data_IF_997044813350
#
_entry.id   IF_997044813350
#
_cell.length_a   1.000
_cell.length_b   1.000
_cell.length_c   1.000
_cell.angle_alpha   90.00
_cell.angle_beta   90.00
_cell.angle_gamma   90.00
#
_symmetry.space_group_name_H-M   'P 1'
#
loop_
_entity.id
_entity.type
_entity.pdbx_description
1 polymer ?
#
# COMPACT_ATOMS: atom_id res chain seq x y z
N UNK A 1 16.48 -7.80 -19.12
CA UNK A 1 15.98 -8.54 -18.14
C UNK A 1 16.48 -8.47 -16.31
N UNK A 2 16.82 -6.85 -16.15
CA UNK A 2 17.89 -6.46 -15.12
C UNK A 2 16.75 -6.09 -13.98
N UNK A 3 16.54 -7.33 -12.96
CA UNK A 3 15.92 -6.76 -11.86
C UNK A 3 14.40 -5.44 -11.48
N UNK A 4 13.99 -5.37 -12.78
CA UNK A 4 12.63 -4.48 -12.54
C UNK A 4 13.26 -3.46 -11.90
N UNK A 5 14.39 -2.34 -12.47
CA UNK A 5 14.37 -1.03 -11.78
C UNK A 5 14.32 -0.20 -12.97
N UNK A 6 14.12 1.03 -12.82
CA UNK A 6 13.87 2.21 -13.62
C UNK A 6 14.82 2.56 -13.45
N UNK A 7 15.95 2.01 -14.88
CA UNK A 7 17.44 3.28 -15.30
C UNK A 7 17.02 4.65 -15.46
N UNK A 8 16.09 5.10 -15.63
CA UNK A 8 16.03 6.57 -16.36
C UNK A 8 14.50 6.62 -16.56
N UNK A 9 13.87 7.84 -15.78
CA UNK A 9 12.71 8.79 -15.59
C UNK A 9 12.95 10.09 -15.73
N UNK A 10 11.32 10.29 -16.26
CA UNK A 10 11.57 11.85 -16.30
C UNK A 10 9.91 11.73 -16.46
N UNK A 11 9.61 13.65 -16.09
CA UNK A 11 8.28 13.70 -15.88
C UNK A 11 8.18 15.23 -15.79
N UNK A 12 6.89 15.52 -16.00
CA UNK A 12 6.46 16.74 -15.29
C UNK A 12 5.57 16.98 -14.36
N UNK A 13 5.84 17.86 -13.46
CA UNK A 13 4.49 18.33 -12.29
C UNK A 13 4.28 19.26 -12.34
N UNK A 14 2.70 19.66 -13.00
CA UNK A 14 1.25 20.79 -12.98
C UNK A 14 1.13 21.24 -11.60
N UNK A 15 0.98 22.28 -11.17
CA UNK A 15 1.13 22.61 -9.68
C UNK A 15 -0.10 24.12 -9.96
N UNK A 16 -1.48 23.97 -9.21
CA UNK A 16 -2.77 24.55 -9.22
C UNK A 16 -2.11 25.72 -9.28
N UNK A 17 -1.14 26.77 -9.05
CA UNK A 17 -0.75 27.97 -9.55
C UNK A 17 -0.31 28.22 -10.92
N UNK A 18 -0.15 26.95 -11.76
CA UNK A 18 0.37 27.10 -13.16
C UNK A 18 1.78 27.20 -13.37
N UNK A 19 2.50 26.53 -12.24
CA UNK A 19 3.93 26.54 -12.21
C UNK A 19 4.33 25.53 -13.15
N UNK A 20 5.49 24.89 -13.67
CA UNK A 20 5.95 23.62 -13.60
C UNK A 20 7.11 23.11 -13.17
N UNK A 21 7.56 21.44 -12.69
CA UNK A 21 8.80 21.32 -12.81
C UNK A 21 8.74 20.16 -13.24
N UNK A 22 10.28 19.93 -14.07
CA UNK A 22 11.00 18.72 -14.92
C UNK A 22 11.76 18.13 -14.12
N UNK A 23 11.65 17.26 -13.38
CA UNK A 23 12.19 15.90 -13.05
C UNK A 23 12.86 14.96 -13.98
N UNK A 24 14.16 14.19 -13.57
CA UNK A 24 15.01 13.16 -14.24
C UNK A 24 15.47 12.63 -12.81
N UNK A 25 14.93 11.22 -12.80
CA UNK A 25 16.42 10.38 -12.33
C UNK A 25 16.52 8.99 -13.12
N UNK A 26 18.10 9.33 -12.72
CA UNK A 26 18.64 8.01 -13.97
C UNK A 26 19.75 7.16 -12.94
N UNK A 27 20.15 5.91 -12.81
CA UNK A 27 21.40 5.50 -12.35
C UNK A 27 21.92 4.44 -13.54
N UNK A 28 21.94 5.01 -15.07
CA UNK A 28 22.74 4.66 -16.03
C UNK A 28 22.82 5.73 -17.42
N UNK A 29 22.95 7.20 -16.70
CA UNK A 29 23.59 8.49 -17.29
C UNK A 29 23.68 9.46 -16.13
N UNK A 30 24.75 10.33 -16.74
CA UNK A 30 25.43 11.28 -15.94
C UNK A 30 24.31 12.58 -16.11
N UNK A 31 23.64 12.88 -15.33
CA UNK A 31 23.03 13.69 -15.35
C UNK A 31 23.28 15.07 -14.37
N UNK A 32 23.19 16.05 -14.98
CA UNK A 32 23.60 17.65 -13.61
C UNK A 32 22.94 17.52 -12.32
N UNK A 33 23.52 16.99 -11.33
CA UNK A 33 23.06 17.23 -10.10
C UNK A 33 22.36 18.74 -9.68
N UNK A 34 21.48 19.83 -10.34
CA UNK A 34 21.25 20.65 -9.98
C UNK A 34 19.56 20.78 -9.95
N UNK A 35 19.58 22.06 -9.08
CA UNK A 35 17.78 22.73 -9.18
C UNK A 35 18.04 23.85 -9.99
N UNK A 36 17.22 24.00 -10.89
CA UNK A 36 16.70 25.66 -11.76
C UNK A 36 15.55 25.79 -11.10
N UNK A 37 15.45 27.24 -11.03
CA UNK A 37 13.55 27.80 -10.37
C UNK A 37 13.88 29.28 -11.66
N UNK A 38 12.93 29.02 -12.67
CA UNK A 38 13.10 30.00 -13.27
C UNK A 38 11.51 30.81 -13.08
N UNK A 39 11.21 32.25 -12.70
CA UNK A 39 10.33 32.63 -12.94
C UNK A 39 9.74 33.56 -14.56
N UNK A 40 10.63 33.18 -15.68
CA UNK A 40 10.83 33.91 -16.83
C UNK A 40 11.62 35.01 -16.93
N UNK A 41 12.07 35.79 -15.74
CA UNK A 41 12.93 37.06 -15.84
C UNK A 41 13.83 36.73 -15.31
N UNK A 42 14.18 36.46 -13.75
CA UNK A 42 15.22 35.35 -13.21
C UNK A 42 15.38 33.93 -13.15
N UNK A 43 16.59 33.80 -12.84
CA UNK A 43 17.02 32.26 -12.59
C UNK A 43 17.32 31.84 -11.43
N UNK A 44 17.76 31.01 -10.37
CA UNK A 44 18.03 30.50 -9.49
C UNK A 44 18.90 28.98 -9.79
N UNK A 45 19.69 29.26 -9.44
CA UNK A 45 20.69 27.98 -9.69
C UNK A 45 21.59 27.44 -8.81
N UNK A 46 21.07 26.24 -8.15
CA UNK A 46 21.64 25.30 -7.13
C UNK A 46 22.88 23.73 -7.72
N UNK A 47 23.89 24.32 -7.76
CA UNK A 47 24.43 22.79 -7.69
C UNK A 47 24.33 22.40 -6.94
N UNK A 48 24.14 20.68 -7.01
CA UNK A 48 24.34 19.26 -6.21
C UNK A 48 23.56 19.83 -4.74
N UNK A 49 22.37 20.46 -5.02
CA UNK A 49 21.65 20.52 -4.34
C UNK A 49 21.29 19.73 -2.67
N UNK A 50 21.45 18.16 -3.35
CA UNK A 50 21.27 17.02 -2.35
C UNK A 50 22.87 16.48 -1.91
N UNK A 51 23.81 17.20 -1.39
CA UNK A 51 24.68 17.03 -0.91
C UNK A 51 25.23 18.15 -0.25
N UNK A 52 24.77 19.44 -0.50
CA UNK A 52 24.38 20.61 0.62
C UNK A 52 26.10 20.86 0.51
N UNK A 53 26.67 21.12 -0.20
CA UNK A 53 28.40 21.18 0.28
C UNK A 53 28.86 20.61 0.80
N UNK A 54 29.36 19.09 0.87
CA UNK A 54 29.66 17.78 1.34
C UNK A 54 30.86 17.92 0.83
N UNK A 55 31.13 17.94 -0.66
CA UNK A 55 32.63 18.00 -1.08
C UNK A 55 33.07 18.92 -1.60
N UNK A 56 33.18 20.08 -1.54
CA UNK A 56 33.08 21.45 -1.72
C UNK A 56 33.60 22.02 -0.14
N UNK A 57 33.31 21.36 0.77
CA UNK A 57 34.45 22.00 2.13
C UNK A 57 33.17 22.84 2.95
N UNK A 58 31.78 21.74 2.53
CA UNK A 58 30.52 22.67 3.68
C UNK A 58 30.58 23.83 3.01
N UNK A 59 30.53 24.21 1.85
CA UNK A 59 29.95 25.26 1.18
C UNK A 59 29.08 25.33 0.31
N UNK A 60 27.98 25.93 0.06
CA UNK A 60 26.85 25.66 -0.95
C UNK A 60 27.02 27.18 -1.66
N UNK A 61 26.72 27.23 -2.97
CA UNK A 61 26.53 28.35 -3.76
C UNK A 61 25.43 28.75 -4.46
N UNK A 62 24.48 29.14 -4.01
CA UNK A 62 23.26 29.63 -4.81
C UNK A 62 23.59 30.87 -5.80
N UNK A 63 23.29 30.74 -7.29
CA UNK A 63 23.44 31.49 -8.21
C UNK A 63 22.26 32.20 -8.81
N UNK A 64 21.87 33.56 -8.78
CA UNK A 64 21.36 34.37 -9.15
C UNK A 64 21.45 34.76 -10.04
N UNK A 65 20.89 34.60 -11.37
CA UNK A 65 21.09 35.24 -12.86
C UNK A 65 19.70 36.30 -13.34
N UNK A 66 19.87 37.65 -13.38
CA UNK A 66 18.72 38.52 -14.25
C UNK A 66 18.78 38.09 -15.80
N UNK A 67 17.40 39.04 -15.54
CA UNK A 67 16.92 39.15 -17.36
C UNK A 67 18.30 39.63 -17.95
N UNK A 68 19.13 40.54 -17.93
CA UNK A 68 20.25 40.97 -17.84
C UNK A 68 21.15 40.15 -18.06
N UNK A 69 21.18 39.25 -17.63
CA UNK A 69 22.50 37.89 -17.52
C UNK A 69 23.47 38.51 -16.61
N UNK A 70 23.06 39.23 -15.84
CA UNK A 70 23.76 39.54 -14.37
C UNK A 70 23.84 38.38 -13.34
N UNK A 71 24.72 38.22 -12.51
CA UNK A 71 25.21 36.81 -11.81
C UNK A 71 25.18 37.55 -10.43
N UNK A 72 24.33 36.89 -9.43
CA UNK A 72 24.94 37.04 -8.07
C UNK A 72 24.94 35.81 -7.58
N UNK A 73 26.25 35.86 -6.58
CA UNK A 73 26.37 34.53 -5.91
C UNK A 73 26.24 34.79 -4.70
N UNK A 74 25.49 33.71 -3.77
CA UNK A 74 25.34 33.47 -2.36
C UNK A 74 25.54 32.49 -1.72
N UNK A 75 27.33 32.56 -1.13
CA UNK A 75 27.98 31.89 -0.60
C UNK A 75 26.90 31.07 0.95
N UNK A 76 26.62 29.91 1.08
CA UNK A 76 26.06 29.29 2.23
C UNK A 76 27.38 28.45 3.03
N UNK A 77 27.65 28.84 4.21
CA UNK A 77 28.44 28.08 4.50
C UNK A 77 28.25 27.24 6.14
N UNK A 78 28.84 26.18 6.65
CA UNK A 78 28.32 25.54 7.64
C UNK A 78 29.40 25.02 7.89
N UNK A 79 29.88 24.80 9.47
CA UNK A 79 30.84 23.71 10.77
C UNK A 79 30.79 22.58 10.39
N UNK A 80 28.98 21.82 10.18
CA UNK A 80 28.33 20.95 10.39
C UNK A 80 28.17 20.01 8.78
N UNK A 81 28.57 18.90 8.61
CA UNK A 81 28.11 18.03 7.40
C UNK A 81 26.44 17.70 7.48
N UNK A 82 25.82 17.23 6.61
CA UNK A 82 24.64 17.25 6.46
C UNK A 82 23.83 16.28 7.31
N UNK A 83 24.55 14.97 7.63
CA UNK A 83 23.75 14.04 8.77
C UNK A 83 23.79 14.50 9.88
N UNK A 84 24.83 15.81 10.28
CA UNK A 84 24.82 16.35 11.28
C UNK A 84 23.81 17.16 11.96
N UNK A 85 23.58 17.70 10.63
CA UNK A 85 22.09 18.65 10.76
C UNK A 85 21.41 18.08 11.21
N UNK A 86 20.85 17.09 10.68
CA UNK A 86 19.51 16.02 10.77
C UNK A 86 19.57 15.97 11.99
N UNK A 87 20.73 15.34 12.26
CA UNK A 87 20.93 14.98 13.64
C UNK A 87 20.53 15.54 14.80
N UNK A 88 21.05 16.85 14.83
CA UNK A 88 20.78 18.27 15.62
C UNK A 88 19.17 18.36 15.45
N UNK A 89 18.71 18.68 14.19
CA UNK A 89 17.01 18.65 14.52
C UNK A 89 16.32 17.62 14.79
N UNK A 90 16.75 16.38 14.79
CA UNK A 90 15.96 15.32 15.37
C UNK A 90 15.80 15.33 16.96
N UNK A 91 17.11 15.53 17.02
CA UNK A 91 17.44 16.13 18.67
C UNK A 91 16.76 16.81 19.59
N UNK A 92 16.64 18.00 18.77
CA UNK A 92 15.71 18.97 19.02
C UNK A 92 14.36 18.66 19.11
N UNK A 93 13.96 18.38 17.86
CA UNK A 93 12.21 17.90 18.22
C UNK A 93 11.86 16.67 19.25
N UNK A 94 13.28 16.04 19.46
CA UNK A 94 12.88 14.15 20.75
C UNK A 94 12.83 15.16 21.51
N UNK A 95 13.96 16.18 22.41
CA UNK A 95 13.95 16.74 23.59
C UNK A 95 12.51 17.91 23.61
N UNK A 96 12.28 18.72 22.53
CA UNK A 96 10.81 19.36 23.05
C UNK A 96 9.54 18.60 22.65
N UNK A 97 9.65 17.27 22.97
CA UNK A 97 8.73 15.94 23.20
C UNK A 97 7.45 16.66 21.18
N UNK A 98 8.42 16.63 20.40
CA UNK A 98 7.35 17.16 19.12
C UNK A 98 7.54 16.08 18.30
N UNK A 99 6.61 15.41 17.81
CA UNK A 99 6.52 14.14 16.98
C UNK A 99 6.64 14.59 15.44
N UNK A 100 7.19 15.90 15.07
CA UNK A 100 8.06 16.31 13.68
C UNK A 100 8.74 17.26 14.03
N UNK A 101 9.78 17.66 12.61
CA UNK A 101 11.02 18.46 12.92
C UNK A 101 10.19 19.90 11.67
N UNK A 102 10.15 20.98 12.03
CA UNK A 102 9.76 21.88 11.32
C UNK A 102 10.48 21.96 10.00
N UNK A 103 11.36 21.75 10.10
CA UNK A 103 12.09 21.93 8.57
C UNK A 103 11.60 20.71 7.36
N UNK A 104 10.82 19.25 8.34
CA UNK A 104 10.62 17.69 7.48
C UNK A 104 9.26 17.27 8.07
N UNK A 105 8.13 18.32 8.01
CA UNK A 105 7.18 17.84 8.45
C UNK A 105 6.49 16.82 8.12
N UNK A 106 5.37 16.05 8.39
CA UNK A 106 4.93 14.71 7.83
C UNK A 106 4.08 14.92 6.58
N UNK A 107 3.76 16.21 6.15
CA UNK A 107 2.73 16.56 5.00
C UNK A 107 3.90 16.66 4.35
N UNK A 108 5.39 17.25 4.45
CA UNK A 108 6.06 17.16 3.11
C UNK A 108 6.38 15.85 3.03
N UNK A 109 6.81 14.46 4.23
CA UNK A 109 6.84 13.24 3.90
C UNK A 109 6.12 13.23 3.01
N UNK A 110 4.55 12.89 3.53
CA UNK A 110 3.56 12.65 2.92
C UNK A 110 3.38 12.85 1.18
N UNK A 111 3.04 14.04 0.90
CA UNK A 111 3.04 14.86 -0.22
C UNK A 111 4.42 14.37 -1.48
N UNK A 112 5.56 13.63 -0.36
CA UNK A 112 6.66 13.72 -1.75
C UNK A 112 6.60 12.12 -1.83
N UNK A 113 5.75 11.10 -1.43
CA UNK A 113 5.39 9.49 -1.52
C UNK A 113 4.36 9.86 -2.21
N UNK A 114 3.69 10.85 -1.85
CA UNK A 114 1.98 10.63 -3.09
C UNK A 114 2.36 10.83 -4.67
N UNK A 115 3.67 11.84 -4.76
CA UNK A 115 4.12 12.80 -5.71
C UNK A 115 5.25 10.96 -6.76
N UNK A 116 5.74 10.20 -5.84
CA UNK A 116 6.49 9.53 -6.25
C UNK A 116 5.50 8.15 -6.70
N UNK A 117 4.52 8.15 -6.47
CA UNK A 117 3.52 7.03 -6.09
C UNK A 117 2.93 7.20 -7.71
N UNK A 118 2.30 8.32 -7.76
CA UNK A 118 1.68 8.67 -9.40
C UNK A 118 2.98 8.92 -10.25
N UNK A 119 3.56 9.12 -10.05
CA UNK A 119 5.07 9.52 -10.88
C UNK A 119 5.00 7.56 -11.57
N UNK A 120 5.28 6.80 -10.52
CA UNK A 120 5.16 5.81 -10.75
C UNK A 120 4.30 4.52 -11.77
N UNK A 121 2.68 4.80 -11.21
CA UNK A 121 1.68 4.77 -11.77
C UNK A 121 2.03 5.21 -13.29
N UNK A 122 2.08 6.51 -13.81
CA UNK A 122 2.13 6.89 -14.65
C UNK A 122 2.57 5.93 -15.75
N UNK A 123 4.31 6.06 -14.99
CA UNK A 123 5.09 4.97 -15.91
C UNK A 123 5.21 3.46 -15.94
N UNK A 124 4.16 2.93 -15.36
CA UNK A 124 3.47 1.79 -15.11
C UNK A 124 4.50 0.80 -14.75
N UNK A 125 5.64 1.27 -13.85
CA UNK A 125 6.55 0.39 -12.81
C UNK A 125 6.21 -0.26 -11.77
N UNK A 126 5.91 -1.00 -12.05
CA UNK A 126 5.37 -2.25 -10.56
C UNK A 126 7.16 -2.83 -10.40
N UNK A 127 7.21 -2.95 -9.08
CA UNK A 127 8.22 -3.62 -8.44
C UNK A 127 7.81 -4.95 -8.20
N UNK A 128 8.96 -6.40 -8.19
CA UNK A 128 8.29 -7.25 -7.31
C UNK A 128 7.47 -7.26 -6.34
N UNK A 129 8.55 -6.19 -5.34
CA UNK A 129 7.96 -6.29 -3.95
C UNK A 129 6.87 -5.44 -3.85
N UNK A 130 6.13 -4.93 -4.84
CA UNK A 130 5.28 -3.95 -4.77
C UNK A 130 3.84 -5.24 -5.10
N UNK A 131 3.87 -6.24 -5.78
CA UNK A 131 3.30 -7.25 -5.81
C UNK A 131 3.26 -7.95 -4.52
N UNK A 132 1.87 -7.80 -4.23
CA UNK A 132 1.18 -8.47 -2.95
C UNK A 132 1.48 -10.43 -2.23
N UNK A 133 2.17 -10.58 -3.47
CA UNK A 133 2.04 -12.31 -3.58
C UNK A 133 3.46 -12.41 -3.56
N UNK A 134 4.34 -11.65 -3.73
CA UNK A 134 5.67 -11.81 -3.18
C UNK A 134 6.20 -10.96 -2.02
N UNK A 135 5.67 -10.15 -1.55
CA UNK A 135 5.70 -9.45 -0.32
C UNK A 135 6.40 -10.14 0.72
N UNK A 136 7.53 -10.63 1.49
CA UNK A 136 7.21 -11.38 2.64
C UNK A 136 7.20 -10.58 3.20
N UNK A 137 6.24 -10.35 3.75
CA UNK A 137 5.79 -9.86 5.01
C UNK A 137 6.80 -10.31 6.13
N UNK A 138 7.59 -9.30 6.53
CA UNK A 138 8.10 -10.41 7.90
C UNK A 138 7.32 -10.70 8.90
N UNK A 139 7.30 -12.49 8.91
CA UNK A 139 6.61 -12.87 9.52
C UNK A 139 6.69 -12.26 10.77
N UNK A 140 5.67 -11.83 11.03
CA UNK A 140 5.68 -11.15 12.81
C UNK A 140 5.97 -12.11 13.57
N UNK A 141 7.17 -11.85 14.59
CA UNK A 141 8.13 -12.62 15.14
C UNK A 141 7.21 -13.22 16.02
N UNK A 142 7.21 -14.83 15.70
CA UNK A 142 6.30 -15.41 16.87
C UNK A 142 7.05 -15.05 18.00
N UNK A 143 7.28 -14.44 18.24
CA UNK A 143 7.92 -13.86 19.88
C UNK A 143 7.04 -12.61 20.48
N UNK A 144 5.92 -11.60 19.64
CA UNK A 144 5.54 -11.20 20.31
C UNK A 144 4.25 -11.70 20.87
N UNK A 145 4.08 -11.78 22.06
CA UNK A 145 3.17 -12.29 22.71
C UNK A 145 1.45 -11.66 22.53
N UNK A 146 0.86 -12.53 21.08
CA UNK A 146 -0.36 -12.07 20.81
C UNK A 146 -1.40 -12.23 21.89
N UNK A 147 -1.47 -11.36 22.39
CA UNK A 147 -2.87 -10.86 22.88
C UNK A 147 -4.56 -11.70 22.17
N UNK A 148 -4.60 -12.63 22.22
CA UNK A 148 -5.34 -13.35 21.13
C UNK A 148 -7.01 -12.88 21.66
N UNK A 149 -7.25 -12.34 20.58
CA UNK A 149 -9.02 -11.38 20.82
C UNK A 149 -9.58 -13.07 21.18
N UNK A 150 -10.60 -12.49 22.28
CA UNK A 150 -11.62 -13.83 22.00
C UNK A 150 -12.19 -14.44 21.17
N UNK A 151 -11.82 -15.72 21.66
CA UNK A 151 -12.23 -16.90 20.56
C UNK A 151 -13.95 -17.29 20.88
N UNK A 152 -14.15 -18.33 20.18
CA UNK A 152 -15.38 -19.03 19.96
C UNK A 152 -15.29 -20.51 19.33
N UNK A 153 -15.96 -21.70 20.03
CA UNK A 153 -16.15 -23.04 19.14
C UNK A 153 -17.37 -22.57 18.34
N UNK A 154 -17.51 -23.62 17.32
CA UNK A 154 -18.78 -23.57 16.36
C UNK A 154 -18.78 -25.45 16.22
N UNK A 155 -19.74 -25.96 16.50
CA UNK A 155 -19.63 -27.47 16.17
C UNK A 155 -19.73 -27.68 15.03
N UNK A 156 -18.97 -28.73 14.57
CA UNK A 156 -18.47 -28.79 13.12
C UNK A 156 -17.78 -27.92 12.24
N UNK A 157 -16.92 -27.15 13.14
CA UNK A 157 -15.45 -26.38 12.61
C UNK A 157 -14.54 -26.57 13.42
N UNK A 158 -13.28 -27.25 12.76
CA UNK A 158 -12.16 -27.80 13.78
C UNK A 158 -11.41 -26.49 14.55
N UNK A 159 -11.39 -25.34 13.56
CA UNK A 159 -10.66 -23.93 14.03
C UNK A 159 -11.06 -23.45 14.94
N UNK A 160 -10.80 -22.64 16.00
CA UNK A 160 -11.22 -22.13 16.93
C UNK A 160 -11.29 -20.43 16.17
N UNK A 161 -12.32 -19.63 16.13
CA UNK A 161 -12.95 -18.49 15.33
C UNK A 161 -12.63 -17.06 16.68
N UNK A 162 -12.26 -16.48 16.18
CA UNK A 162 -11.96 -14.76 16.65
C UNK A 162 -13.34 -14.52 16.63
N UNK A 163 -13.92 -14.08 17.84
CA UNK A 163 -15.54 -13.26 17.81
C UNK A 163 -15.08 -12.18 17.07
N UNK A 164 -14.12 -11.74 16.17
CA UNK A 164 -14.18 -9.95 15.49
C UNK A 164 -14.43 -11.13 14.21
N UNK A 165 -14.92 -10.60 12.80
CA UNK A 165 -14.63 -10.85 12.06
C UNK A 165 -14.37 -9.77 10.49
N UNK A 166 -13.54 -10.01 10.56
CA UNK A 166 -12.93 -9.05 8.99
C UNK A 166 -13.77 -9.07 7.78
N UNK A 167 -14.13 -8.13 7.57
CA UNK A 167 -15.46 -7.82 6.00
C UNK A 167 -14.49 -7.54 5.30
N UNK A 168 -14.28 -8.23 4.18
CA UNK A 168 -13.52 -8.21 2.61
C UNK A 168 -13.91 -7.53 1.51
N UNK A 169 -14.79 -6.72 1.96
CA UNK A 169 -15.10 -5.70 1.00
C UNK A 169 -14.96 -4.60 0.30
N UNK A 170 -13.61 -3.86 1.21
CA UNK A 170 -13.67 -2.73 1.15
C UNK A 170 -11.89 -2.54 0.76
N UNK A 171 -11.29 -3.57 0.08
CA UNK A 171 -9.66 -3.31 -0.38
C UNK A 171 -9.51 -2.61 -1.86
N UNK A 172 -9.18 -2.23 -2.02
CA UNK A 172 -8.71 -1.16 -3.74
C UNK A 172 -8.03 -2.32 -4.17
N UNK A 173 -7.17 -2.88 -3.85
CA UNK A 173 -6.27 -3.84 -4.02
C UNK A 173 -5.51 -4.75 -3.67
N UNK A 174 -4.33 -5.65 -3.85
CA UNK A 174 -3.57 -6.61 -3.32
C UNK A 174 -2.96 -6.32 -2.05
N UNK A 175 -2.33 -4.98 -2.80
CA UNK A 175 -1.17 -4.06 -1.50
C UNK A 175 -2.19 -3.87 -0.11
N UNK A 176 -3.29 -3.17 -0.74
CA UNK A 176 -4.28 -2.66 0.07
C UNK A 176 -4.71 -3.98 1.54
N UNK A 177 -5.65 -5.10 0.26
CA UNK A 177 -5.92 -5.98 1.00
C UNK A 177 -4.71 -7.07 1.89
N UNK A 178 -3.60 -7.62 1.52
CA UNK A 178 -2.82 -7.94 2.60
C UNK A 178 -1.61 -7.11 3.56
N UNK A 179 -1.83 -5.84 3.74
CA UNK A 179 -1.82 -4.82 4.30
C UNK A 179 -2.87 -5.22 5.92
N UNK A 180 -4.18 -4.92 5.49
CA UNK A 180 -5.25 -5.34 5.94
C UNK A 180 -5.39 -6.59 6.68
N UNK A 181 -5.04 -7.31 5.81
CA UNK A 181 -5.27 -8.65 6.37
C UNK A 181 -4.29 -9.39 7.61
N UNK A 182 -2.81 -9.16 7.15
CA UNK A 182 -1.63 -9.05 7.94
C UNK A 182 -1.48 -8.69 9.42
N UNK A 183 -2.30 -7.13 8.98
CA UNK A 183 -2.62 -6.41 10.43
C UNK A 183 -4.02 -7.42 11.48
N UNK A 184 -4.75 -7.78 10.92
CA UNK A 184 -6.16 -8.10 11.69
C UNK A 184 -5.54 -9.79 11.95
N UNK A 185 -4.75 -10.34 11.36
CA UNK A 185 -3.96 -11.65 11.80
C UNK A 185 -3.12 -11.48 12.85
N UNK A 186 -2.20 -10.39 13.09
CA UNK A 186 -0.79 -10.41 13.80
C UNK A 186 -1.88 -9.67 14.83
N UNK A 187 -3.01 -9.44 15.22
CA UNK A 187 -4.01 -8.82 16.17
C UNK A 187 -4.46 -9.84 17.08
N UNK A 188 -4.39 -11.67 16.23
CA UNK A 188 -5.16 -12.91 16.72
C UNK A 188 -6.75 -12.68 15.64
N UNK A 189 -6.86 -12.27 15.03
CA UNK A 189 -7.89 -12.31 14.02
C UNK A 189 -7.76 -13.49 13.17
N UNK A 190 -8.97 -14.34 12.91
CA UNK A 190 -8.50 -15.66 11.80
C UNK A 190 -9.67 -15.81 10.92
N UNK A 191 -10.98 -15.05 11.42
CA UNK A 191 -12.17 -15.13 10.56
C UNK A 191 -12.10 -14.11 9.34
N UNK A 192 -12.21 -14.30 8.98
CA UNK A 192 -12.97 -13.64 7.01
C UNK A 192 -13.70 -13.50 6.17
N UNK A 193 -14.86 -12.83 6.08
CA UNK A 193 -16.28 -12.53 6.12
C UNK A 193 -16.26 -11.86 4.32
N UNK A 194 -16.10 -13.23 3.31
CA UNK A 194 -16.33 -12.40 1.97
C UNK A 194 -17.61 -13.13 1.28
N UNK A 195 -17.66 -12.24 0.19
CA UNK A 195 -18.94 -12.61 -1.10
C UNK A 195 -18.59 -13.22 -2.28
N UNK A 196 -19.05 -13.57 -3.30
CA UNK A 196 -19.21 -13.88 -4.38
C UNK A 196 -18.99 -12.50 -4.90
N UNK A 197 -19.87 -11.75 -4.81
CA UNK A 197 -20.31 -10.23 -4.78
C UNK A 197 -19.66 -9.00 -4.92
N UNK A 198 -18.74 -9.18 -3.55
CA UNK A 198 -17.58 -8.36 -2.99
C UNK A 198 -16.57 -8.11 -4.15
N UNK A 199 -16.40 -6.66 -4.39
CA UNK A 199 -15.48 -6.00 -5.49
C UNK A 199 -15.47 -6.74 -6.66
N UNK A 200 -16.64 -7.51 -7.34
CA UNK A 200 -17.18 -7.92 -8.06
C UNK A 200 -16.31 -9.21 -8.46
N UNK A 201 -16.42 -10.04 -7.02
CA UNK A 201 -14.71 -11.38 -7.04
C UNK A 201 -13.55 -11.00 -7.10
N UNK A 202 -13.12 -9.32 -6.62
CA UNK A 202 -11.71 -9.18 -6.45
C UNK A 202 -11.48 -9.82 -5.12
N UNK A 203 -12.51 -9.48 -3.94
CA UNK A 203 -12.36 -9.57 -2.83
C UNK A 203 -11.72 -11.45 -2.71
N UNK A 204 -12.78 -12.47 -3.13
CA UNK A 204 -12.13 -13.50 -3.15
C UNK A 204 -10.83 -13.79 -3.38
N UNK A 205 -10.53 -13.65 -4.57
CA UNK A 205 -9.18 -13.62 -5.29
C UNK A 205 -8.18 -12.75 -4.38
N UNK A 206 -8.17 -11.61 -4.02
CA UNK A 206 -7.34 -11.01 -2.62
C UNK A 206 -7.54 -12.03 -1.43
N UNK A 207 -7.79 -12.33 -0.59
CA UNK A 207 -8.29 -13.13 0.00
C UNK A 207 -7.67 -14.95 -0.45
N UNK A 208 -7.87 -15.18 -1.38
CA UNK A 208 -7.18 -16.50 -1.58
C UNK A 208 -5.66 -15.90 -1.85
N UNK A 209 -4.88 -15.17 -2.59
CA UNK A 209 -3.66 -14.88 -2.70
C UNK A 209 -3.27 -14.77 -1.68
N UNK A 210 -3.86 -14.14 -0.77
CA UNK A 210 -2.98 -13.46 0.71
C UNK A 210 -2.93 -14.98 1.60
N UNK A 211 -4.16 -15.89 1.63
CA UNK A 211 -3.81 -17.45 2.15
C UNK A 211 -2.86 -17.67 1.90
N UNK A 212 -2.88 -18.01 0.60
CA UNK A 212 -1.42 -18.63 -0.17
C UNK A 212 -0.50 -18.17 0.13
N UNK A 213 -0.17 -17.22 0.19
CA UNK A 213 1.06 -16.28 0.22
C UNK A 213 1.95 -16.72 1.55
N UNK A 214 0.98 -16.73 2.29
CA UNK A 214 1.44 -17.00 4.28
C UNK A 214 0.57 -18.25 4.49
N UNK A 215 0.40 -18.95 3.32
CA UNK A 215 0.59 -20.49 3.89
C UNK A 215 -0.39 -20.57 4.71
N UNK A 216 -1.24 -20.06 5.08
CA UNK A 216 -2.80 -19.91 6.73
C UNK A 216 -3.74 -20.74 6.46
N UNK A 217 -3.73 -21.58 5.20
CA UNK A 217 -5.44 -22.15 4.68
C UNK A 217 -5.99 -23.27 6.24
N UNK A 218 -5.12 -23.54 6.71
CA UNK A 218 -5.46 -24.39 7.97
C UNK A 218 -5.75 -23.55 9.37
N UNK A 219 -5.06 -22.25 9.50
CA UNK A 219 -5.60 -21.65 10.11
C UNK A 219 -6.63 -20.87 10.17
N UNK A 220 -7.08 -19.81 9.01
CA UNK A 220 -8.01 -19.19 8.43
C UNK A 220 -9.50 -19.97 8.68
N UNK A 221 -10.71 -19.26 9.12
CA UNK A 221 -11.85 -19.43 8.65
C UNK A 221 -12.35 -18.57 8.04
N UNK A 222 -12.32 -19.10 6.78
CA UNK A 222 -13.24 -18.09 5.68
C UNK A 222 -14.87 -18.51 5.86
N UNK A 223 -15.57 -17.03 5.85
CA UNK A 223 -17.13 -17.30 5.71
C UNK A 223 -17.43 -16.80 4.24
N UNK A 224 -17.51 -17.46 3.66
CA UNK A 224 -18.02 -17.18 1.93
C UNK A 224 -19.48 -16.90 1.90
N UNK A 225 -20.03 -16.05 0.97
CA UNK A 225 -21.52 -16.40 0.28
C UNK A 225 -21.85 -15.59 -0.88
N UNK A 226 -23.00 -16.42 -1.01
CA UNK A 226 -23.57 -16.54 -2.05
C UNK A 226 -25.10 -16.02 -2.56
N UNK A 227 -25.93 -16.07 -3.56
CA UNK A 227 -27.08 -15.62 -3.54
C UNK A 227 -27.45 -14.56 -3.24
N UNK A 228 -26.83 -13.37 -3.70
CA UNK A 228 -27.86 -12.41 -3.54
C UNK A 228 -28.42 -11.88 -4.94
N UNK A 229 -29.31 -10.73 -4.40
CA UNK A 229 -30.63 -10.68 -5.25
C UNK A 229 -29.39 -9.95 -7.03
N UNK A 230 -29.87 -10.06 -8.07
CA UNK A 230 -31.03 -10.91 -8.44
C UNK A 230 -30.81 -12.42 -8.09
N UNK A 231 -29.59 -12.86 -7.90
CA UNK A 231 -29.36 -14.69 -8.14
C UNK A 231 -29.76 -15.38 -6.76
N UNK A 232 -30.56 -14.67 -5.96
CA UNK A 232 -31.02 -15.60 -4.68
C UNK A 232 -31.91 -16.69 -4.98
N UNK A 233 -31.29 -17.46 -5.53
CA UNK A 233 -31.89 -19.02 -6.22
C UNK A 233 -31.23 -20.18 -5.86
N UNK A 234 -31.83 -21.36 -5.84
CA UNK A 234 -30.91 -22.28 -5.11
C UNK A 234 -29.96 -22.95 -6.51
N UNK A 235 -30.44 -22.95 -7.53
CA UNK A 235 -29.81 -23.25 -9.19
C UNK A 235 -28.50 -22.40 -9.36
N UNK A 236 -28.22 -21.43 -8.39
CA UNK A 236 -27.09 -20.08 -8.33
C UNK A 236 -26.34 -20.59 -7.22
N UNK A 237 -26.29 -21.23 -5.84
CA UNK A 237 -25.80 -21.38 -5.34
C UNK A 237 -24.61 -21.99 -5.66
N UNK A 238 -24.40 -23.47 -6.28
CA UNK A 238 -23.61 -23.95 -6.46
C UNK A 238 -22.33 -23.65 -7.49
N UNK A 239 -22.89 -23.14 -8.71
CA UNK A 239 -21.93 -22.36 -9.56
C UNK A 239 -21.36 -21.18 -9.03
N UNK A 240 -22.01 -20.18 -8.38
CA UNK A 240 -21.15 -19.23 -7.45
C UNK A 240 -20.26 -19.87 -5.94
N UNK A 241 -20.46 -20.84 -5.79
CA UNK A 241 -19.39 -21.25 -4.82
C UNK A 241 -18.28 -21.83 -5.36
N UNK A 242 -18.19 -22.55 -6.70
CA UNK A 242 -17.66 -23.28 -7.54
C UNK A 242 -16.52 -22.03 -8.10
N UNK A 243 -17.28 -20.80 -8.31
CA UNK A 243 -16.64 -19.37 -8.68
C UNK A 243 -15.97 -19.01 -7.82
N UNK A 244 -15.91 -19.05 -6.47
CA UNK A 244 -15.25 -18.68 -5.44
C UNK A 244 -14.20 -19.63 -4.57
N UNK A 245 -14.37 -20.50 -5.01
CA UNK A 245 -13.19 -21.54 -4.52
C UNK A 245 -12.32 -21.47 -5.76
N UNK A 246 -12.48 -21.18 -6.97
CA UNK A 246 -11.60 -20.87 -8.23
C UNK A 246 -11.07 -20.03 -7.93
N UNK A 247 -11.57 -18.70 -7.59
CA UNK A 247 -11.07 -17.20 -7.26
C UNK A 247 -10.04 -17.20 -5.79
N UNK A 248 -10.21 -18.19 -5.06
CA UNK A 248 -9.70 -18.15 -3.72
C UNK A 248 -8.23 -19.48 -3.96
N UNK A 249 -8.61 -19.98 -5.09
CA UNK A 249 -7.19 -21.12 -5.24
C UNK A 249 -7.48 -22.42 -4.15
N UNK A 250 -8.81 -22.20 -3.41
CA UNK A 250 -8.75 -23.29 -2.53
C UNK A 250 -10.13 -24.40 -3.08
N UNK A 251 -9.92 -24.94 -1.88
CA UNK A 251 -11.46 -26.21 -1.69
C UNK A 251 -12.59 -26.63 -1.48
N UNK A 252 -12.51 -25.46 -0.41
CA UNK A 252 -13.11 -25.63 0.51
C UNK A 252 -13.36 -23.82 1.24
N UNK A 253 -14.51 -23.92 1.94
CA UNK A 253 -15.13 -22.36 2.85
C UNK A 253 -15.35 -23.08 4.14
N UNK A 254 -15.06 -22.50 4.68
CA UNK A 254 -15.42 -23.21 6.52
C UNK A 254 -17.01 -22.78 6.87
N UNK A 255 -17.51 -22.05 6.08
CA UNK A 255 -18.77 -21.51 6.76
C UNK A 255 -18.94 -21.02 5.23
N UNK A 256 -20.56 -21.37 4.74
CA UNK A 256 -21.25 -20.94 3.94
C UNK A 256 -22.88 -20.16 3.66
N UNK A 257 -22.78 -19.28 3.63
CA UNK A 257 -24.08 -18.33 3.73
C UNK A 257 -24.75 -17.96 2.51
N UNK A 258 -26.09 -17.98 2.46
CA UNK A 258 -27.18 -17.09 1.78
C UNK A 258 -26.77 -15.60 2.24
N UNK A 259 -26.69 -14.69 0.98
CA UNK A 259 -26.18 -13.48 0.80
C UNK A 259 -27.77 -12.53 1.58
N UNK A 260 -28.29 -12.78 0.73
CA UNK A 260 -29.81 -12.60 0.92
C UNK A 260 -31.30 -13.60 0.78
N UNK A 261 -32.36 -13.08 1.55
CA UNK A 261 -33.12 -13.86 1.59
C UNK A 261 -34.32 -13.98 0.06
N UNK A 262 -34.85 -14.84 0.15
CA UNK A 262 -35.67 -14.62 -1.83
C UNK A 262 -37.35 -15.30 -1.25
N UNK A 263 -38.14 -14.53 -0.39
CA UNK A 263 -39.40 -15.20 -0.07
C UNK A 263 -40.35 -16.08 -1.07
N UNK A 264 -39.95 -15.47 -2.33
CA UNK A 264 -41.03 -16.24 -3.21
C UNK A 264 -40.30 -18.12 -3.36
N UNK A 265 -39.57 -18.18 -2.89
CA UNK A 265 -38.55 -19.69 -3.14
C UNK A 265 -39.26 -20.16 -1.95
N UNK A 266 -39.68 -21.52 -1.75
CA UNK A 266 -39.73 -22.32 -0.17
C UNK A 266 -38.31 -22.43 -0.12
N UNK A 267 -37.88 -22.31 1.16
CA UNK A 267 -36.61 -22.23 2.22
C UNK A 267 -36.08 -23.89 2.15
N UNK A 268 -37.28 -24.89 1.72
CA UNK A 268 -36.58 -26.23 2.15
C UNK A 268 -35.80 -26.30 0.55
N UNK A 269 -36.28 -25.89 -0.60
CA UNK A 269 -35.23 -26.36 -1.61
C UNK A 269 -33.55 -25.44 -1.60
N UNK A 270 -33.60 -23.94 -1.02
CA UNK A 270 -32.35 -23.77 -0.35
C UNK A 270 -31.86 -24.69 0.46
N UNK A 271 -32.48 -25.27 1.50
CA UNK A 271 -31.61 -26.29 2.63
C UNK A 271 -31.36 -27.72 1.75
N UNK A 272 -31.76 -28.42 0.37
CA UNK A 272 -31.17 -29.34 0.28
C UNK A 272 -30.49 -28.95 -0.86
N UNK A 273 -30.33 -28.05 -1.72
CA UNK A 273 -29.28 -27.47 -2.28
C UNK A 273 -28.04 -27.46 -1.32
N UNK A 274 -28.49 -26.39 -0.13
CA UNK A 274 -26.83 -26.42 0.71
C UNK A 274 -26.44 -27.95 1.08
N UNK A 275 -27.70 -28.57 1.33
CA UNK A 275 -27.23 -30.22 2.23
C UNK A 275 -26.50 -30.97 0.93
N UNK A 276 -26.48 -30.59 -0.28
CA UNK A 276 -25.86 -31.66 -1.28
C UNK A 276 -24.25 -30.82 -1.64
N UNK A 277 -23.45 -29.93 -0.95
CA UNK A 277 -22.62 -29.09 -1.03
C UNK A 277 -21.59 -29.19 -0.17
#
# INVERSE_FOLDING_TARGET
>A
NFQQIDLNASGELLFEDGSKSHIQSATNLTTDSAVSISDGESTILIDQPWHCGEFTGRKSVIKIIDSNGKEELIEVKTDKGIYALEIDHFTEAYFNEAIETSLLPHNDSHGNMIALDSWRRELKVVYDDDRGEKRKVAVVAQNETREPLPSLRIPGIEKDLSRVVFGCDNQSDTNHAFAMFDHFYSKGGNVFDTAYIYNNGKSDYYLGKWIEARGLRNEIVVLGKGAHTPDCFPEKIRPQLEETLARMSTSYVDIYCLHRDNENVPVEDFIDTLNEL
#
